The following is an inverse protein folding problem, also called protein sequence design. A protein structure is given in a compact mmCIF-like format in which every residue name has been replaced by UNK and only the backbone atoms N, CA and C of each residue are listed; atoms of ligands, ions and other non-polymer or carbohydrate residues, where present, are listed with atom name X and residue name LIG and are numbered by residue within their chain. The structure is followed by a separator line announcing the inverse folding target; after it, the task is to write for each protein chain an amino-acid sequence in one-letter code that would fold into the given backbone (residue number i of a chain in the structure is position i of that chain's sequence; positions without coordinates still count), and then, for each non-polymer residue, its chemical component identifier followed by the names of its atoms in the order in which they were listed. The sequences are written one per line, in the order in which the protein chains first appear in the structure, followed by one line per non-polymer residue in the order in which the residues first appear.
data_IF_670051555097
#
_entry.id   IF_670051555097
#
_cell.length_a   1.000
_cell.length_b   1.000
_cell.length_c   1.000
_cell.angle_alpha   90.00
_cell.angle_beta   90.00
_cell.angle_gamma   90.00
#
_symmetry.space_group_name_H-M   'P 1'
#
loop_
_entity.id
_entity.type
_entity.pdbx_description
1 polymer ?
#
# COMPACT_ATOMS: atom_id res chain seq x y z
N UNK A 1 8.65 -12.00 4.51
CA UNK A 1 7.96 -10.84 3.51
C UNK A 1 8.98 -10.18 2.89
N UNK A 2 8.73 -10.29 1.73
CA UNK A 2 10.06 -9.63 1.01
C UNK A 2 9.96 -7.78 1.13
N UNK A 3 11.14 -7.24 1.16
CA UNK A 3 11.56 -6.07 1.25
C UNK A 3 11.16 -4.82 0.48
N UNK A 4 11.36 -3.61 -0.17
CA UNK A 4 10.95 -2.96 -0.75
C UNK A 4 12.63 -3.21 -1.97
N UNK A 5 13.92 -3.51 -0.99
CA UNK A 5 15.02 -3.38 -1.79
C UNK A 5 15.51 -4.62 -2.28
N UNK A 6 14.53 -6.01 -1.91
CA UNK A 6 14.65 -7.24 -2.54
C UNK A 6 13.82 -7.43 -3.99
N UNK A 7 12.73 -6.34 -3.38
CA UNK A 7 12.11 -6.44 -4.87
C UNK A 7 12.27 -5.66 -6.02
N UNK A 8 13.36 -4.33 -5.98
CA UNK A 8 13.75 -3.44 -6.50
C UNK A 8 15.10 -4.14 -7.58
N UNK A 9 15.79 -5.12 -6.14
CA UNK A 9 17.10 -6.04 -6.50
C UNK A 9 16.42 -7.20 -7.93
N UNK A 10 15.27 -7.84 -7.57
CA UNK A 10 14.68 -9.00 -8.52
C UNK A 10 13.99 -8.02 -9.56
N UNK A 11 13.70 -7.11 -9.58
CA UNK A 11 13.20 -6.31 -10.85
C UNK A 11 14.52 -6.11 -11.89
N UNK A 12 15.86 -5.56 -11.28
CA UNK A 12 16.89 -5.43 -11.81
C UNK A 12 17.54 -6.48 -12.53
N UNK A 13 17.48 -7.90 -11.75
CA UNK A 13 17.81 -8.73 -12.04
C UNK A 13 17.06 -9.44 -13.69
N UNK A 14 15.81 -8.91 -13.73
CA UNK A 14 14.64 -9.76 -15.11
C UNK A 14 14.58 -8.60 -15.53
N UNK A 15 15.09 -7.61 -15.28
CA UNK A 15 15.91 -6.77 -16.61
C UNK A 15 16.53 -7.02 -17.62
N UNK A 16 17.92 -7.42 -16.62
CA UNK A 16 18.94 -7.74 -17.46
C UNK A 16 18.51 -9.25 -18.48
N UNK A 17 17.99 -10.15 -17.43
CA UNK A 17 17.11 -11.62 -18.42
C UNK A 17 16.97 -10.63 -19.63
N UNK A 18 15.92 -9.93 -19.47
CA UNK A 18 15.16 -8.98 -20.65
C UNK A 18 15.86 -8.63 -21.98
N UNK A 19 16.90 -8.21 -21.71
CA UNK A 19 17.72 -7.44 -22.31
C UNK A 19 19.05 -8.49 -22.77
N UNK A 20 18.90 -9.52 -22.16
CA UNK A 20 19.69 -10.87 -22.33
C UNK A 20 18.98 -11.88 -23.58
N UNK A 21 17.28 -11.51 -23.85
CA UNK A 21 16.42 -11.63 -24.81
C UNK A 21 15.55 -13.00 -24.15
N UNK A 22 15.54 -13.45 -23.02
CA UNK A 22 14.64 -14.35 -22.39
C UNK A 22 13.17 -13.30 -21.89
N UNK A 23 12.34 -13.60 -22.93
CA UNK A 23 10.74 -13.09 -23.40
C UNK A 23 9.79 -13.89 -22.04
N UNK A 24 10.62 -14.60 -21.29
CA UNK A 24 9.54 -14.82 -20.28
C UNK A 24 9.86 -14.00 -18.61
N UNK A 25 11.01 -13.01 -19.04
CA UNK A 25 11.17 -12.33 -17.83
C UNK A 25 9.79 -11.07 -17.87
N UNK A 26 9.13 -10.89 -19.15
CA UNK A 26 8.10 -9.65 -19.00
C UNK A 26 6.78 -9.96 -18.30
N UNK A 27 6.33 -11.32 -17.90
CA UNK A 27 5.26 -11.86 -17.30
C UNK A 27 6.19 -11.77 -15.62
N UNK A 28 6.93 -12.08 -15.33
CA UNK A 28 7.40 -12.19 -14.08
C UNK A 28 7.72 -10.30 -13.95
N UNK A 29 8.75 -9.36 -14.89
CA UNK A 29 8.76 -8.10 -14.15
C UNK A 29 7.41 -7.71 -14.18
N UNK A 30 5.98 -8.11 -14.65
CA UNK A 30 4.85 -6.91 -14.77
C UNK A 30 4.52 -7.99 -13.13
N UNK A 31 4.68 -8.80 -12.19
CA UNK A 31 4.47 -9.13 -10.67
C UNK A 31 4.78 -8.72 -10.12
N UNK A 32 6.10 -8.23 -10.38
CA UNK A 32 7.29 -7.86 -9.58
C UNK A 32 7.03 -6.43 -9.05
N UNK A 33 6.77 -5.45 -10.54
CA UNK A 33 5.91 -4.45 -10.00
C UNK A 33 4.86 -4.21 -9.65
N UNK A 34 3.70 -4.88 -9.82
CA UNK A 34 3.19 -5.30 -8.68
C UNK A 34 3.36 -4.98 -7.44
N UNK A 35 4.00 -5.81 -6.99
CA UNK A 35 4.68 -6.35 -5.79
C UNK A 35 5.03 -4.91 -5.13
N UNK A 36 5.82 -4.63 -5.89
CA UNK A 36 6.62 -2.93 -5.64
C UNK A 36 5.40 -1.76 -5.41
N UNK A 37 4.81 -1.49 -6.38
CA UNK A 37 3.52 -0.99 -6.04
C UNK A 37 2.73 -1.13 -4.45
N UNK A 38 2.24 -2.14 -4.61
CA UNK A 38 1.73 -2.84 -3.14
C UNK A 38 2.57 -2.53 -1.78
N UNK A 39 4.08 -2.51 -2.00
CA UNK A 39 4.61 -2.37 -0.63
C UNK A 39 4.93 -1.17 -0.45
N UNK A 40 5.11 -0.03 -1.75
CA UNK A 40 4.78 1.37 -1.75
C UNK A 40 4.22 1.75 -1.21
N UNK A 41 2.98 1.70 -1.50
CA UNK A 41 1.06 1.63 -0.78
C UNK A 41 1.21 1.39 0.84
N UNK A 42 1.69 0.10 1.10
CA UNK A 42 1.96 0.00 3.02
C UNK A 42 2.63 0.89 3.54
N UNK A 43 4.23 1.25 2.75
CA UNK A 43 4.57 2.04 3.26
C UNK A 43 4.21 3.45 3.47
N UNK A 44 3.65 4.28 2.65
CA UNK A 44 3.37 5.22 2.66
C UNK A 44 1.65 5.35 3.74
N UNK A 45 0.92 4.09 3.33
CA UNK A 45 0.28 4.25 4.53
C UNK A 45 0.98 4.19 6.51
N UNK A 46 1.90 3.56 6.26
CA UNK A 46 2.49 3.74 7.33
C UNK A 46 3.06 5.05 7.89
N UNK A 47 4.08 5.66 6.87
CA UNK A 47 4.14 6.64 6.98
C UNK A 47 3.50 8.07 7.40
N UNK A 48 2.16 7.89 6.75
CA UNK A 48 0.62 8.56 7.13
C UNK A 48 0.59 8.85 8.51
N UNK A 49 0.44 7.24 9.11
CA UNK A 49 0.25 7.28 10.43
C UNK A 49 0.82 7.88 11.52
N UNK A 50 1.82 7.45 11.14
CA UNK A 50 3.16 8.05 11.79
C UNK A 50 3.51 9.48 11.85
N UNK A 51 3.12 10.51 11.05
CA UNK A 51 3.22 11.55 10.81
C UNK A 51 1.80 12.09 11.40
N UNK A 52 0.90 11.46 10.99
CA UNK A 52 -0.38 11.96 12.22
C UNK A 52 -0.29 11.76 13.19
N UNK A 53 0.04 10.93 13.81
CA UNK A 53 0.82 11.23 15.12
C UNK A 53 1.46 11.91 15.72
N UNK A 54 2.30 11.90 15.48
CA UNK A 54 3.55 13.20 15.29
C UNK A 54 2.79 14.42 15.21
N UNK A 55 2.31 14.47 14.26
CA UNK A 55 1.23 16.03 14.88
C UNK A 55 0.14 16.01 15.34
N UNK A 56 -0.40 15.12 16.18
CA UNK A 56 -1.24 15.41 16.90
C UNK A 56 -0.65 14.96 18.13
N UNK A 57 0.95 14.69 18.65
CA UNK A 57 1.29 14.72 19.94
C UNK A 57 2.15 16.25 20.05
N UNK A 58 2.40 16.99 18.78
CA UNK A 58 2.63 18.22 18.74
C UNK A 58 1.50 18.84 18.69
N UNK A 59 0.44 18.94 18.84
CA UNK A 59 -0.86 19.97 19.38
C UNK A 59 -1.46 19.48 20.40
N UNK A 60 -0.29 18.56 21.61
CA UNK A 60 -0.49 18.40 22.96
C UNK A 60 -1.51 17.15 23.31
N UNK A 61 -1.85 16.20 22.59
CA UNK A 61 -2.63 15.17 22.43
C UNK A 61 -1.54 13.99 22.86
N UNK A 62 -1.52 13.49 24.07
CA UNK A 62 -0.99 12.01 25.08
C UNK A 62 -0.86 11.20 23.62
N UNK A 63 0.40 10.48 23.71
CA UNK A 63 0.78 9.60 22.64
C UNK A 63 -0.21 8.58 22.66
N UNK A 64 -1.21 8.03 23.75
CA UNK A 64 -1.67 6.73 23.64
C UNK A 64 -3.28 7.35 22.92
N UNK A 65 -3.61 8.70 23.37
CA UNK A 65 -4.72 8.98 22.63
C UNK A 65 -4.86 9.28 20.94
N UNK A 66 -3.00 9.80 20.28
CA UNK A 66 -3.05 10.50 19.48
C UNK A 66 -2.74 8.64 18.23
N UNK A 67 -2.33 7.80 18.61
CA UNK A 67 -2.10 6.39 18.30
C UNK A 67 -3.65 5.56 18.15
N UNK A 68 -4.44 6.06 18.67
CA UNK A 68 -6.19 5.60 18.61
C UNK A 68 -6.51 5.55 17.40
N UNK A 69 -6.09 6.64 16.61
CA UNK A 69 -6.31 7.31 15.34
C UNK A 69 -7.85 7.63 15.57
N UNK A 70 -8.70 8.54 14.77
CA UNK A 70 -10.58 8.83 14.51
C UNK A 70 -10.27 7.34 14.23
N UNK A 71 -11.27 6.47 14.75
CA UNK A 71 -11.94 5.78 14.36
C UNK A 71 -13.21 6.56 13.58
N UNK A 72 -13.02 6.47 12.31
CA UNK A 72 -14.23 7.01 11.03
C UNK A 72 -14.59 5.27 11.09
N UNK A 73 -15.80 6.00 11.37
CA UNK A 73 -17.12 4.91 11.29
C UNK A 73 -17.02 5.27 9.37
N UNK A 74 -16.69 3.63 8.90
CA UNK A 74 -16.97 3.35 7.74
C UNK A 74 -18.83 3.20 7.40
N UNK A 75 -19.60 4.01 7.99
CA UNK A 75 -21.12 3.40 7.30
C UNK A 75 -20.86 2.85 5.92
N UNK A 76 -21.37 1.84 5.48
CA UNK A 76 -21.15 0.88 4.46
C UNK A 76 -23.09 1.93 5.00
N UNK A 77 -23.31 2.56 4.05
CA UNK A 77 -24.99 2.50 3.70
C UNK A 77 -25.54 1.07 3.36
N UNK A 78 -26.20 0.28 4.17
CA UNK A 78 -27.13 -0.72 3.76
C UNK A 78 -28.15 -0.27 2.59
N UNK A 79 -27.65 0.09 1.20
CA UNK A 79 -28.37 0.17 0.45
C UNK A 79 -29.40 -0.59 0.05
N UNK A 80 -30.59 -0.73 0.55
CA UNK A 80 -32.00 -1.49 0.30
C UNK A 80 -32.59 -1.46 -0.93
N UNK A 81 -32.04 -0.28 -1.85
CA UNK A 81 -32.52 -0.14 -3.42
C UNK A 81 -32.36 -0.89 -4.31
N UNK A 82 -31.69 -1.90 -4.15
CA UNK A 82 -31.78 -3.17 -5.31
C UNK A 82 -33.08 -3.92 -5.28
N UNK A 83 -34.12 -3.30 -5.44
CA UNK A 83 -35.35 -3.98 -5.79
C UNK A 83 -37.09 -2.74 -6.28
N UNK A 84 -36.98 -2.91 -7.64
CA UNK A 84 -38.12 -2.09 -7.86
C UNK A 84 -38.09 -0.78 -8.71
N UNK A 85 -38.20 -1.05 -10.16
CA UNK A 85 -38.91 -0.37 -10.91
C UNK A 85 -39.25 -1.57 -11.86
N UNK A 86 -40.38 -1.43 -11.96
CA UNK A 86 -41.55 -1.91 -12.61
C UNK A 86 -41.31 -2.17 -13.95
#
# INVERSE_FOLDING_TARGET
MATLESLLQQKHDLEERLCNGDASAEAALDRIDRAIMARKKQISHSQQRVAAVKKAVAAGVPKDQAKKGKAKKSARPNDPTINRFE
#
